data_IF_706081077144
#
_entry.id   IF_706081077144
#
_cell.length_a   1.000
_cell.length_b   1.000
_cell.length_c   1.000
_cell.angle_alpha   90.00
_cell.angle_beta   90.00
_cell.angle_gamma   90.00
#
_symmetry.space_group_name_H-M   'P 1'
#
loop_
_entity.id
_entity.type
_entity.pdbx_description
1 polymer ?
#
# COMPACT_ATOMS: atom_id res chain seq x y z
N UNK A 1 15.50 -6.46 22.29
CA UNK A 1 13.89 -7.08 21.54
C UNK A 1 14.31 -6.45 20.64
N UNK A 2 13.98 -7.09 19.61
CA UNK A 2 14.11 -7.41 17.54
C UNK A 2 12.69 -6.91 17.50
N UNK A 3 12.07 -5.58 16.88
CA UNK A 3 10.42 -5.51 16.40
C UNK A 3 10.26 -6.13 15.55
N UNK A 4 8.93 -6.95 16.14
CA UNK A 4 8.56 -8.20 14.39
C UNK A 4 8.21 -7.01 13.48
N UNK A 5 7.79 -5.84 13.44
CA UNK A 5 7.27 -5.40 12.64
C UNK A 5 8.76 -4.67 11.41
N UNK A 6 10.00 -4.69 11.88
CA UNK A 6 11.36 -4.31 10.92
C UNK A 6 11.94 -5.61 10.81
N UNK A 7 11.54 -7.03 11.43
CA UNK A 7 12.68 -8.42 11.39
C UNK A 7 12.45 -8.34 10.34
N UNK A 8 13.71 -7.90 9.57
CA UNK A 8 13.81 -8.59 7.88
C UNK A 8 14.11 -7.11 7.21
N UNK A 9 15.39 -7.13 6.22
CA UNK A 9 16.05 -6.02 5.61
C UNK A 9 15.31 -4.95 5.02
N UNK A 10 14.40 -5.51 4.48
CA UNK A 10 13.06 -4.83 3.22
C UNK A 10 12.82 -3.82 3.54
N UNK A 11 12.18 -3.52 4.69
CA UNK A 11 12.13 -1.73 4.92
C UNK A 11 12.83 -1.42 5.11
N UNK A 12 14.06 -1.65 5.80
CA UNK A 12 15.38 -0.61 6.07
C UNK A 12 15.90 -0.18 4.52
N UNK A 13 16.24 -1.69 3.39
CA UNK A 13 16.42 -1.42 2.14
C UNK A 13 15.36 -0.40 1.23
N UNK A 14 14.19 -0.36 1.78
CA UNK A 14 13.59 1.01 1.14
C UNK A 14 13.54 2.13 1.39
N UNK A 15 13.94 1.80 2.76
CA UNK A 15 14.02 3.43 3.78
C UNK A 15 15.45 4.16 2.86
N UNK A 16 16.22 3.26 3.28
CA UNK A 16 17.98 3.47 2.26
C UNK A 16 17.72 4.23 0.86
N UNK A 17 16.88 3.27 -0.11
CA UNK A 17 17.19 3.01 -1.16
C UNK A 17 15.82 4.59 -1.68
N UNK A 18 14.64 4.58 -0.86
CA UNK A 18 14.35 6.39 -1.22
C UNK A 18 14.78 7.32 -0.73
N UNK A 19 15.92 6.72 0.17
CA UNK A 19 16.77 8.17 0.88
C UNK A 19 17.30 8.78 -0.21
N UNK A 20 18.10 8.09 -0.87
CA UNK A 20 19.51 7.58 -2.01
C UNK A 20 18.85 8.19 -2.68
N UNK A 21 18.02 8.28 -3.55
CA UNK A 21 16.65 8.78 -4.64
C UNK A 21 16.40 9.66 -4.25
N UNK A 22 16.06 10.74 -3.36
CA UNK A 22 15.72 11.43 -2.80
C UNK A 22 13.62 11.02 -3.34
N UNK A 23 13.19 10.17 -2.76
CA UNK A 23 12.01 9.73 -3.67
C UNK A 23 11.14 9.52 -2.26
N UNK A 24 9.88 9.54 -1.84
CA UNK A 24 9.02 9.85 -0.78
C UNK A 24 7.69 8.56 -1.00
N UNK A 25 6.90 8.11 -0.42
CA UNK A 25 5.86 6.91 -0.25
C UNK A 25 4.74 7.51 1.07
N UNK A 26 3.59 7.17 0.32
CA UNK A 26 2.38 7.46 1.02
C UNK A 26 2.15 6.06 1.21
N UNK A 27 0.84 6.31 1.99
CA UNK A 27 0.50 4.49 1.96
C UNK A 27 -1.19 4.79 2.27
N UNK A 28 -1.99 4.06 1.47
CA UNK A 28 -3.36 4.03 1.71
C UNK A 28 -3.94 2.26 2.37
N UNK A 29 -4.24 1.89 3.33
CA UNK A 29 -4.42 0.92 4.54
C UNK A 29 -5.90 0.45 4.64
N UNK A 30 -7.02 -0.65 4.19
CA UNK A 30 -7.43 -1.18 4.43
C UNK A 30 -7.22 -2.09 5.27
N UNK A 31 -7.06 -4.05 5.09
CA UNK A 31 -6.66 -4.27 5.77
C UNK A 31 -5.80 -4.60 6.24
N UNK A 32 -4.61 -4.15 6.44
CA UNK A 32 -3.44 -4.14 6.94
C UNK A 32 -3.74 -3.12 8.36
N UNK A 33 -4.52 -2.08 8.15
CA UNK A 33 -5.39 -1.52 9.59
C UNK A 33 -4.02 -0.22 9.82
N UNK A 34 -2.77 0.22 8.91
CA UNK A 34 -1.91 0.61 9.82
C UNK A 34 -0.53 -0.02 9.87
N UNK A 35 -0.46 -1.48 9.20
CA UNK A 35 0.67 -1.83 9.71
C UNK A 35 1.83 -1.79 8.59
N UNK A 36 1.57 -1.50 7.43
CA UNK A 36 2.37 -1.33 6.41
C UNK A 36 3.05 0.33 6.64
N UNK A 37 2.45 1.28 7.27
CA UNK A 37 2.83 2.45 7.68
C UNK A 37 3.83 2.50 9.27
N UNK A 38 3.78 1.72 9.80
CA UNK A 38 3.80 1.17 11.05
C UNK A 38 5.24 0.36 11.07
N UNK A 39 5.43 -0.42 9.80
CA UNK A 39 6.84 -0.60 9.49
C UNK A 39 7.59 0.11 8.49
N UNK A 40 7.24 0.80 8.12
CA UNK A 40 7.75 1.88 7.79
C UNK A 40 8.31 2.81 8.59
N UNK A 41 7.47 3.33 9.61
CA UNK A 41 7.94 4.37 10.56
C UNK A 41 8.73 3.85 12.03
N UNK A 42 8.79 2.17 11.78
CA UNK A 42 9.94 1.23 12.30
C UNK A 42 11.20 1.78 12.28
N UNK A 43 11.38 1.94 11.30
CA UNK A 43 13.18 2.41 10.18
C UNK A 43 13.48 3.55 10.96
N UNK A 44 14.97 3.54 11.63
CA UNK A 44 15.12 4.75 11.37
C UNK A 44 16.17 5.66 10.09
N UNK A 45 15.17 6.54 10.10
CA UNK A 45 15.20 7.59 9.04
C UNK A 45 14.01 7.45 8.01
N UNK A 46 13.04 6.69 8.95
CA UNK A 46 11.84 6.65 7.51
C UNK A 46 11.49 8.39 7.67
N UNK A 47 11.66 8.94 8.95
CA UNK A 47 10.89 10.46 8.08
C UNK A 47 11.26 11.42 7.18
N UNK A 48 11.90 10.83 6.49
CA UNK A 48 12.83 11.59 5.59
C UNK A 48 11.43 11.22 4.00
N UNK A 49 11.18 9.87 4.24
CA UNK A 49 10.63 9.33 3.12
C UNK A 49 9.66 8.89 3.14
N UNK A 50 8.98 8.74 4.34
CA UNK A 50 7.33 8.16 4.60
C UNK A 50 6.43 9.42 4.69
N UNK A 51 5.63 9.96 4.07
CA UNK A 51 4.58 11.13 4.11
C UNK A 51 3.64 10.77 4.77
N UNK A 52 2.97 9.96 5.13
CA UNK A 52 2.07 9.32 5.92
C UNK A 52 1.49 8.30 5.16
N UNK A 53 0.41 8.05 6.12
CA UNK A 53 -0.59 6.87 5.95
C UNK A 53 -1.86 7.30 6.11
N UNK A 54 -3.04 6.56 5.16
CA UNK A 54 -4.18 6.91 5.32
C UNK A 54 -4.90 5.72 5.57
N UNK A 55 -5.95 5.29 6.78
CA UNK A 55 -6.50 3.84 6.45
C UNK A 55 -7.83 4.16 6.97
N UNK A 56 -8.01 3.47 5.31
CA UNK A 56 -9.61 3.64 5.03
C UNK A 56 -10.43 2.37 4.89
N UNK A 57 -10.65 1.87 6.40
CA UNK A 57 -11.29 0.49 6.40
C UNK A 57 -12.75 0.23 5.74
N UNK A 58 -13.78 1.50 6.16
CA UNK A 58 -15.11 1.38 5.89
C UNK A 58 -14.88 2.03 4.41
N UNK A 59 -16.16 1.13 3.68
CA UNK A 59 -16.18 1.51 2.26
C UNK A 59 -16.21 3.10 1.58
N UNK A 60 -17.69 3.84 2.83
CA UNK A 60 -17.59 5.14 1.97
C UNK A 60 -16.29 6.34 2.10
N UNK A 61 -16.02 5.82 3.12
CA UNK A 61 -14.12 6.11 3.42
C UNK A 61 -13.06 6.19 2.32
N UNK A 62 -12.73 5.06 1.50
CA UNK A 62 -12.41 4.80 0.49
C UNK A 62 -12.58 5.68 -0.80
N UNK A 63 -14.14 6.49 -0.88
CA UNK A 63 -14.12 7.74 -2.20
C UNK A 63 -13.76 9.00 -0.81
N UNK A 64 -14.10 9.59 0.02
CA UNK A 64 -14.26 10.47 0.87
C UNK A 64 -12.85 10.58 1.24
N UNK A 65 -11.84 9.82 1.54
CA UNK A 65 -10.84 9.91 1.84
C UNK A 65 -9.46 9.48 0.77
N UNK A 66 -9.48 8.24 0.40
CA UNK A 66 -8.92 7.39 -0.27
C UNK A 66 -9.00 7.80 -1.54
N UNK A 67 -9.92 8.83 -2.23
CA UNK A 67 -9.77 9.30 -3.64
C UNK A 67 -10.28 8.38 -4.28
N UNK A 68 -11.32 7.09 -4.43
CA UNK A 68 -12.04 6.32 -4.97
C UNK A 68 -13.16 6.56 -5.81
N UNK A 69 -13.18 6.33 -7.21
CA UNK A 69 -14.50 7.10 -7.63
C UNK A 69 -15.46 6.20 -6.72
N UNK A 70 -16.51 6.64 -6.36
CA UNK A 70 -17.80 6.02 -5.81
C UNK A 70 -18.08 5.14 -7.59
N UNK A 71 -18.28 5.40 -8.30
CA UNK A 71 -19.05 4.44 -9.36
C UNK A 71 -17.84 2.99 -9.44
N UNK A 72 -16.78 2.98 -8.82
CA UNK A 72 -15.75 1.92 -9.06
C UNK A 72 -16.25 1.12 -8.29
N UNK A 73 -16.62 1.50 -6.62
CA UNK A 73 -17.00 0.86 -5.63
C UNK A 73 -18.34 0.46 -5.87
N UNK A 74 -19.80 1.05 -6.46
CA UNK A 74 -20.46 0.68 -6.81
C UNK A 74 -20.59 -0.82 -7.89
N UNK A 75 -19.49 -0.58 -8.90
CA UNK A 75 -19.20 -1.59 -10.32
C UNK A 75 -18.42 -2.59 -9.45
N UNK A 76 -17.15 -2.65 -8.76
CA UNK A 76 -16.23 -3.57 -8.24
C UNK A 76 -15.92 -3.93 -7.21
N UNK A 77 -16.80 -2.91 -5.96
CA UNK A 77 -16.71 -3.24 -4.78
C UNK A 77 -15.30 -2.43 -4.09
N UNK A 78 -15.37 -2.42 -2.88
CA UNK A 78 -14.05 -2.25 -2.37
C UNK A 78 -12.71 -3.13 -2.45
N UNK A 79 -12.85 -4.54 -2.56
CA UNK A 79 -11.70 -5.08 -3.24
C UNK A 79 -12.13 -5.71 -4.15
N UNK A 80 -10.88 -5.06 -4.92
CA UNK A 80 -10.82 -5.14 -5.90
C UNK A 80 -9.23 -4.13 -6.84
N UNK A 81 -8.93 -4.55 -7.82
CA UNK A 81 -7.88 -4.18 -9.34
C UNK A 81 -7.63 -2.91 -8.60
N UNK A 82 -8.87 -2.35 -9.30
CA UNK A 82 -9.32 -0.35 -9.58
C UNK A 82 -9.29 0.02 -8.19
N UNK A 83 -9.94 -0.54 -7.79
CA UNK A 83 -10.09 0.13 -5.96
C UNK A 83 -8.41 -0.02 -5.40
N UNK A 84 -7.93 -0.99 -5.44
CA UNK A 84 -6.18 -0.55 -4.65
C UNK A 84 -5.51 0.37 -5.91
N UNK A 85 -5.67 0.41 -7.30
CA UNK A 85 -4.98 0.99 -8.07
C UNK A 85 -5.05 2.79 -7.44
N UNK A 86 -6.98 2.89 -7.44
CA UNK A 86 -7.30 4.64 -7.17
C UNK A 86 -6.82 5.02 -5.84
N UNK A 87 -7.12 4.13 -4.70
CA UNK A 87 -6.23 4.23 -3.16
C UNK A 87 -4.91 4.63 -3.20
N UNK A 88 -4.45 3.68 -4.13
CA UNK A 88 -2.72 3.88 -4.59
C UNK A 88 -2.52 5.76 -5.00
N UNK A 89 -3.60 5.88 -6.12
CA UNK A 89 -3.08 6.94 -6.34
C UNK A 89 -3.84 8.48 -4.93
N UNK A 90 -4.48 8.18 -4.65
CA UNK A 90 -5.38 8.81 -3.82
C UNK A 90 -4.00 9.06 -2.63
N UNK A 91 -3.53 8.16 -2.13
CA UNK A 91 -2.35 8.28 -1.09
C UNK A 91 -1.04 9.09 -1.45
N UNK A 92 -0.79 9.08 -2.65
CA UNK A 92 0.53 9.46 -3.34
C UNK A 92 0.03 11.41 -3.70
N UNK A 93 -1.08 11.15 -3.97
CA UNK A 93 -1.87 12.84 -4.30
C UNK A 93 -2.07 13.93 -2.73
N UNK A 94 -2.61 13.42 -1.88
CA UNK A 94 -2.99 13.52 -0.81
C UNK A 94 -2.24 13.76 0.07
N UNK A 95 -1.20 13.07 0.09
CA UNK A 95 0.48 13.43 1.01
C UNK A 95 0.63 13.78 0.74
N UNK A 96 1.29 14.08 -1.12
CA UNK A 96 2.22 14.53 -1.57
C UNK A 96 3.56 13.89 -1.91
N UNK A 97 3.27 12.78 -2.21
CA UNK A 97 4.18 11.62 -2.22
C UNK A 97 5.05 11.22 -3.56
N UNK A 98 6.12 10.79 -3.79
CA UNK A 98 6.69 10.32 -5.04
C UNK A 98 6.21 8.87 -5.48
N UNK A 99 5.59 7.92 -4.71
CA UNK A 99 4.77 6.49 -5.09
C UNK A 99 3.73 6.43 -3.81
N UNK A 100 2.73 6.13 -4.33
CA UNK A 100 1.41 5.51 -3.45
C UNK A 100 1.31 4.40 -3.52
N UNK A 101 0.90 3.62 -2.08
CA UNK A 101 1.13 2.41 -2.05
C UNK A 101 -0.23 2.11 -1.50
N UNK A 102 -1.05 1.25 -1.52
CA UNK A 102 -2.56 0.59 -1.10
C UNK A 102 -3.03 -1.05 -0.59
N UNK A 103 -3.17 -1.31 0.01
CA UNK A 103 -3.63 -2.30 0.33
C UNK A 103 -5.07 -2.61 0.88
N UNK A 104 -6.02 -3.38 0.19
CA UNK A 104 -6.99 -3.71 0.09
C UNK A 104 -7.42 -5.27 0.33
N UNK A 105 -8.67 -6.08 0.27
CA UNK A 105 -8.72 -7.18 0.58
C UNK A 105 -9.82 -7.91 1.92
N UNK A 106 -10.12 -9.08 2.08
CA UNK A 106 -10.23 -10.01 2.80
C UNK A 106 -9.35 -10.72 3.77
N UNK A 107 -9.31 -10.12 5.34
CA UNK A 107 -8.10 -10.39 6.24
C UNK A 107 -8.83 -11.96 6.92
N UNK A 108 -10.02 -12.00 6.94
CA UNK A 108 -10.89 -12.70 7.61
C UNK A 108 -10.96 -12.94 9.19
N UNK A 109 -11.80 -13.77 9.49
CA UNK A 109 -11.91 -15.49 8.95
C UNK A 109 -13.12 -15.38 8.43
N UNK A 110 -13.67 -14.88 8.17
CA UNK A 110 -15.09 -14.94 7.32
C UNK A 110 -14.91 -14.15 5.79
N UNK A 111 -15.39 -14.68 4.75
CA UNK A 111 -15.58 -14.48 3.35
C UNK A 111 -16.13 -12.63 3.13
N UNK A 112 -16.21 -11.94 2.58
CA UNK A 112 -16.65 -11.11 2.69
C UNK A 112 -16.86 -10.28 0.68
N UNK A 113 -18.21 -9.78 0.47
CA UNK A 113 -18.35 -9.46 -0.52
C UNK A 113 -18.23 -10.61 -1.87
N UNK A 114 -18.36 -11.85 -1.73
CA UNK A 114 -17.69 -12.83 -2.56
C UNK A 114 -16.34 -13.25 -2.84
N UNK A 115 -15.47 -12.48 -1.94
CA UNK A 115 -13.97 -12.71 -1.47
C UNK A 115 -13.77 -13.95 -0.88
N UNK A 116 -12.58 -15.07 -0.82
CA UNK A 116 -12.61 -15.18 0.24
C UNK A 116 -11.31 -14.87 1.53
N UNK A 117 -11.64 -15.67 2.51
CA UNK A 117 -10.06 -14.97 3.64
C UNK A 117 -8.91 -15.14 2.44
N UNK A 118 -7.54 -14.00 2.65
CA UNK A 118 -6.47 -14.24 1.69
C UNK A 118 -6.51 -13.31 0.42
N UNK A 119 -7.85 -13.21 0.35
CA UNK A 119 -7.53 -12.22 -1.20
C UNK A 119 -7.28 -10.99 -0.80
N UNK A 120 -6.68 -10.27 -1.68
CA UNK A 120 -5.41 -9.24 -1.65
C UNK A 120 -5.49 -8.61 -2.67
N UNK A 121 -5.68 -7.10 -2.22
CA UNK A 121 -5.13 -6.41 -3.81
C UNK A 121 -4.01 -5.53 -3.72
N UNK A 122 -2.88 -5.56 -3.77
CA UNK A 122 -2.11 -4.40 -3.47
C UNK A 122 -1.32 -3.33 -5.09
N UNK A 123 -2.20 -1.97 -4.50
CA UNK A 123 -2.04 -1.01 -5.73
C UNK A 123 -0.53 -0.31 -5.25
N UNK A 124 0.10 0.44 -6.75
CA UNK A 124 0.84 1.09 -6.73
C UNK A 124 0.90 2.03 -7.29
N UNK A 125 1.46 3.38 -7.29
CA UNK A 125 1.45 4.69 -8.28
C UNK A 125 2.14 5.12 -7.88
N UNK A 126 3.37 5.37 -9.06
CA UNK A 126 4.30 6.28 -9.29
C UNK A 126 3.86 8.05 -9.91
N UNK A 127 4.00 8.79 -8.90
CA UNK A 127 3.04 10.48 -9.70
C UNK A 127 4.47 10.75 -10.42
N UNK A 128 4.07 11.16 -11.55
CA UNK A 128 4.93 12.01 -12.38
C UNK A 128 4.82 13.18 -12.81
N UNK A 129 5.12 14.07 -13.76
CA UNK A 129 4.82 15.31 -14.09
C UNK A 129 3.74 14.95 -15.14
N UNK A 130 3.95 14.49 -16.04
CA UNK A 130 3.05 13.99 -17.55
C UNK A 130 1.86 13.39 -16.62
N UNK A 131 1.87 11.93 -16.23
CA UNK A 131 0.82 11.41 -15.74
C UNK A 131 1.17 9.85 -15.08
N UNK A 132 0.64 9.31 -14.21
CA UNK A 132 0.81 8.87 -12.88
C UNK A 132 1.02 7.26 -13.61
N UNK A 133 2.16 6.23 -13.38
CA UNK A 133 2.37 5.11 -14.02
C UNK A 133 1.46 4.47 -12.52
N UNK A 134 0.66 3.31 -12.84
CA UNK A 134 0.10 2.93 -12.28
C UNK A 134 -0.36 1.22 -12.20
N UNK A 135 0.22 0.51 -11.18
CA UNK A 135 -0.03 -1.08 -11.40
C UNK A 135 -0.84 -2.01 -10.06
N UNK A 136 -0.69 -2.74 -9.98
CA UNK A 136 -1.21 -3.71 -9.13
C UNK A 136 -1.11 -5.41 -9.05
N UNK A 137 -0.90 -5.31 -7.74
CA UNK A 137 -1.39 -7.32 -7.86
C UNK A 137 -2.10 -7.57 -6.81
N UNK A 138 -2.71 -8.97 -7.22
CA UNK A 138 -3.62 -9.81 -6.78
C UNK A 138 -2.68 -10.76 -6.12
N UNK A 139 -3.22 -11.22 -4.83
CA UNK A 139 -2.57 -12.48 -4.21
C UNK A 139 -3.83 -13.12 -3.33
N UNK A 140 -3.46 -14.37 -3.45
CA UNK A 140 -4.64 -15.47 -2.62
C UNK A 140 -3.21 -15.62 -1.67
N UNK A 141 -3.46 -15.03 -0.22
CA UNK A 141 -2.94 -15.50 0.86
C UNK A 141 -3.13 -16.54 2.30
N UNK A 142 -2.38 -17.07 2.49
CA UNK A 142 -3.10 -18.23 3.62
C UNK A 142 -2.72 -17.68 5.29
N UNK A 143 -3.52 -18.88 6.00
CA UNK A 143 -3.29 -18.44 7.12
C UNK A 143 -4.07 -17.83 8.09
N UNK A 144 -3.95 -17.22 9.34
CA UNK A 144 -4.97 -16.70 10.23
C UNK A 144 -4.69 -15.17 9.75
N UNK A 145 -6.06 -14.16 10.29
CA UNK A 145 -5.84 -12.98 10.31
C UNK A 145 -4.80 -12.25 10.25
N UNK A 146 -4.05 -12.28 11.06
CA UNK A 146 -3.15 -11.88 11.49
C UNK A 146 -1.69 -12.14 10.54
N UNK A 147 -1.53 -13.31 10.39
CA UNK A 147 -1.09 -13.62 9.26
C UNK A 147 -0.49 -12.71 7.92
N UNK A 148 -2.02 -12.95 7.54
CA UNK A 148 -2.43 -12.55 6.09
C UNK A 148 -2.11 -11.21 5.96
N UNK A 149 -2.23 -10.53 7.20
CA UNK A 149 -1.95 -8.94 7.30
C UNK A 149 -0.48 -8.27 6.98
N UNK A 150 0.12 -9.23 8.08
CA UNK A 150 1.50 -9.25 8.43
C UNK A 150 2.43 -9.39 6.55
N UNK A 151 1.90 -10.90 6.27
CA UNK A 151 2.33 -11.45 4.57
C UNK A 151 1.97 -10.11 4.02
N UNK A 152 0.74 -9.33 3.55
CA UNK A 152 0.48 -8.23 2.61
C UNK A 152 0.97 -7.29 2.90
N UNK A 153 1.65 -6.51 4.22
CA UNK A 153 2.06 -5.94 4.43
C UNK A 153 4.10 -6.03 3.71
N UNK A 154 4.45 -6.96 4.44
CA UNK A 154 5.82 -7.53 3.92
C UNK A 154 5.89 -7.40 2.08
N UNK A 155 4.65 -8.50 1.61
CA UNK A 155 5.21 -8.17 -0.10
C UNK A 155 4.38 -6.79 -0.63
N UNK A 156 4.05 -6.11 -0.12
CA UNK A 156 3.92 -4.60 -0.70
C UNK A 156 4.88 -4.01 -0.88
N UNK A 157 6.14 -3.89 0.55
CA UNK A 157 7.13 -3.50 0.63
C UNK A 157 8.15 -3.85 -0.44
N UNK A 158 7.91 -5.65 -0.55
CA UNK A 158 8.97 -6.27 -1.36
C UNK A 158 8.94 -5.45 -2.65
N UNK A 159 7.61 -5.55 -3.39
CA UNK A 159 6.92 -5.03 -4.65
C UNK A 159 7.68 -3.84 -4.79
N UNK A 160 7.39 -2.98 -3.74
CA UNK A 160 7.40 -1.44 -3.56
C UNK A 160 8.96 -1.59 -3.93
N UNK A 161 9.71 -1.83 -3.32
CA UNK A 161 11.35 -1.88 -3.63
C UNK A 161 11.82 -1.86 -4.99
N UNK A 162 11.25 -3.25 -5.45
CA UNK A 162 11.73 -3.79 -6.71
C UNK A 162 11.03 -2.46 -8.01
N UNK A 163 10.29 -2.01 -7.47
CA UNK A 163 9.88 -1.05 -8.32
C UNK A 163 10.51 0.47 -8.31
N UNK A 164 11.00 1.03 -6.76
CA UNK A 164 11.54 1.80 -7.20
C UNK A 164 13.10 1.31 -7.16
N UNK A 165 13.79 0.55 -6.97
CA UNK A 165 15.21 0.04 -7.51
C UNK A 165 14.56 0.53 -9.36
N UNK A 166 13.68 -0.17 -10.01
CA UNK A 166 13.75 0.11 -11.23
C UNK A 166 12.74 1.33 -12.16
N UNK A 167 12.88 2.04 -11.45
CA UNK A 167 12.30 3.39 -11.31
C UNK A 167 13.74 4.36 -12.12
N UNK A 168 13.61 4.66 -13.57
CA UNK A 168 14.24 5.69 -14.11
C UNK A 168 14.13 6.90 -13.18
N UNK A 169 15.01 7.75 -12.67
CA UNK A 169 14.88 8.95 -11.70
C UNK A 169 13.96 9.97 -12.96
N UNK A 170 13.58 11.00 -12.27
CA UNK A 170 12.76 12.13 -12.44
C UNK A 170 13.77 12.45 -13.70
N UNK A 171 13.27 12.24 -15.44
CA UNK A 171 13.58 12.94 -16.14
C UNK A 171 12.42 14.30 -16.71
#
# INVERSE_FOLDING_TARGET
>A
MTDPLTHGTVAAELVDTLRERGLTVAVAESLTGGLLSATIAGVPGASDVLRGGVVVYATDLKSQLGGVDPGVLAAEGPVSANTARQLAIGAARNLNADWGVSLTGVAGPDPQDGHAPGTVFCGFARRRALSDELDSREWELHGDRWEIRLTSARRALEELLARVRRDGGRR
#
